data_IF_452709033783
#
_entry.id   IF_452709033783
#
_cell.length_a   1.000
_cell.length_b   1.000
_cell.length_c   1.000
_cell.angle_alpha   90.00
_cell.angle_beta   90.00
_cell.angle_gamma   90.00
#
_symmetry.space_group_name_H-M   'P 1'
#
loop_
_entity.id
_entity.type
_entity.pdbx_description
1 polymer ?
#
# COMPACT_ATOMS: atom_id res chain seq x y z
N UNK A 1 43.88 -8.94 13.77
CA UNK A 1 42.58 -9.36 14.45
C UNK A 1 42.05 -9.20 13.11
N UNK A 2 41.15 -10.56 12.30
CA UNK A 2 40.29 -10.43 11.29
C UNK A 2 38.89 -10.48 11.71
N UNK A 3 38.32 -9.02 12.26
CA UNK A 3 37.08 -9.47 12.73
C UNK A 3 36.11 -9.43 11.22
N UNK A 4 35.64 -11.19 11.23
CA UNK A 4 34.36 -12.08 10.41
C UNK A 4 33.06 -11.02 10.83
N UNK A 5 33.27 -10.34 9.46
CA UNK A 5 31.68 -9.62 9.80
C UNK A 5 30.55 -10.32 8.98
N UNK A 6 29.46 -11.35 10.50
CA UNK A 6 28.90 -12.30 10.31
C UNK A 6 27.77 -11.85 9.07
N UNK A 7 27.74 -11.36 7.91
CA UNK A 7 26.54 -11.29 6.67
C UNK A 7 25.14 -12.24 7.61
N UNK A 8 24.31 -11.18 8.03
CA UNK A 8 23.29 -11.13 8.47
C UNK A 8 22.73 -11.88 7.09
N UNK A 9 21.90 -12.78 7.38
CA UNK A 9 21.72 -13.72 6.24
C UNK A 9 20.17 -12.46 6.07
N UNK A 10 19.59 -12.73 4.95
CA UNK A 10 18.18 -12.26 4.27
C UNK A 10 17.50 -13.06 4.44
N UNK A 11 16.04 -12.26 5.32
CA UNK A 11 15.09 -13.53 5.36
C UNK A 11 13.62 -12.93 4.28
N UNK A 12 13.02 -14.12 4.05
CA UNK A 12 11.88 -14.43 3.79
C UNK A 12 10.91 -14.98 4.61
N UNK A 13 9.94 -14.44 4.89
CA UNK A 13 8.88 -14.80 5.49
C UNK A 13 7.40 -14.63 5.15
N UNK A 14 7.11 -16.24 4.84
CA UNK A 14 5.59 -16.61 4.28
C UNK A 14 4.52 -16.36 5.01
N UNK A 15 3.16 -15.72 4.70
CA UNK A 15 2.11 -15.30 5.45
C UNK A 15 1.31 -15.94 4.39
N UNK A 16 0.59 -17.15 5.50
CA UNK A 16 -0.87 -17.57 4.42
C UNK A 16 -2.14 -17.45 4.99
N UNK A 17 -3.40 -16.91 4.12
CA UNK A 17 -4.67 -16.71 4.54
C UNK A 17 -5.04 -18.15 5.65
N UNK A 18 -6.49 -17.69 6.38
CA UNK A 18 -6.64 -19.09 7.02
C UNK A 18 -6.79 -20.36 6.07
N UNK A 19 -7.80 -20.09 4.84
CA UNK A 19 -7.50 -21.13 4.09
C UNK A 19 -6.33 -21.44 3.05
N UNK A 20 -5.68 -21.23 3.13
CA UNK A 20 -4.26 -21.17 2.87
C UNK A 20 -4.24 -20.93 0.78
N UNK A 21 -5.52 -20.37 0.46
CA UNK A 21 -6.02 -19.34 -1.02
C UNK A 21 -4.76 -18.84 -1.30
N UNK A 22 -4.46 -17.24 -0.34
CA UNK A 22 -2.98 -16.48 -0.47
C UNK A 22 -2.13 -16.53 -0.09
N UNK A 23 -0.89 -16.85 -0.22
CA UNK A 23 0.01 -16.76 0.32
C UNK A 23 1.25 -15.63 0.11
N UNK A 24 1.20 -14.41 0.92
CA UNK A 24 2.19 -13.13 0.40
C UNK A 24 3.92 -13.86 1.46
N UNK A 25 4.68 -13.34 0.87
CA UNK A 25 5.82 -13.75 0.69
C UNK A 25 6.67 -12.36 1.09
N UNK A 26 7.13 -11.81 2.22
CA UNK A 26 8.03 -10.48 2.37
C UNK A 26 9.53 -10.88 2.73
N UNK A 27 9.59 -10.17 2.14
CA UNK A 27 11.59 -10.13 1.91
C UNK A 27 12.64 -8.90 2.11
N UNK A 28 13.61 -9.07 2.84
CA UNK A 28 14.70 -7.94 3.10
C UNK A 28 15.64 -8.47 2.24
N UNK A 29 15.50 -9.54 1.50
CA UNK A 29 17.06 -9.17 0.35
C UNK A 29 17.22 -8.13 -0.28
N UNK A 30 18.33 -8.06 -0.20
CA UNK A 30 18.56 -6.53 -1.28
C UNK A 30 19.15 -5.19 -0.37
N UNK A 31 18.29 -5.42 1.00
CA UNK A 31 18.20 -4.06 1.89
C UNK A 31 17.16 -4.02 1.36
N UNK A 32 16.07 -3.98 0.47
CA UNK A 32 14.55 -3.58 0.46
C UNK A 32 13.67 -4.53 0.78
N UNK A 33 12.58 -3.97 1.58
CA UNK A 33 11.88 -4.59 2.08
C UNK A 33 10.92 -4.92 0.84
N UNK A 34 10.35 -5.97 0.50
CA UNK A 34 9.44 -6.21 -0.42
C UNK A 34 8.31 -7.09 -0.46
N UNK A 35 7.65 -7.78 -1.01
CA UNK A 35 7.10 -8.80 -1.11
C UNK A 35 6.44 -8.93 -2.22
N UNK A 36 5.77 -10.25 -2.20
CA UNK A 36 5.31 -11.24 -3.49
C UNK A 36 3.78 -11.81 -3.09
N UNK A 37 2.59 -11.62 -3.59
CA UNK A 37 1.45 -12.50 -3.33
C UNK A 37 1.37 -13.95 -4.22
N UNK A 38 0.65 -14.51 -3.75
CA UNK A 38 0.00 -15.75 -5.08
C UNK A 38 -0.73 -16.25 -4.71
N UNK A 39 -1.61 -16.35 -5.29
CA UNK A 39 -3.54 -16.60 -5.14
C UNK A 39 -3.29 -18.20 -6.12
N UNK A 40 -4.23 -18.85 -5.00
CA UNK A 40 -3.93 -20.52 -5.62
C UNK A 40 -3.03 -21.18 -6.09
N UNK A 41 -1.90 -20.63 -5.63
CA UNK A 41 -0.51 -21.56 -5.84
C UNK A 41 0.08 -20.43 -7.26
N UNK A 42 -0.75 -19.39 -7.58
CA UNK A 42 -0.08 -18.64 -8.78
C UNK A 42 0.06 -17.36 -8.05
N UNK A 43 1.43 -16.85 -8.56
CA UNK A 43 1.80 -15.11 -8.66
C UNK A 43 0.98 -14.39 -9.28
N UNK A 44 0.53 -13.60 -8.64
CA UNK A 44 -0.41 -12.69 -8.78
C UNK A 44 0.06 -11.29 -8.82
N UNK A 45 1.27 -10.58 -7.79
CA UNK A 45 2.32 -9.70 -8.00
C UNK A 45 3.58 -10.26 -7.66
N UNK A 46 4.64 -9.72 -8.27
CA UNK A 46 5.71 -10.53 -8.01
C UNK A 46 6.34 -9.64 -7.09
N UNK A 47 8.14 -9.20 -7.34
CA UNK A 47 8.28 -8.10 -5.70
C UNK A 47 7.95 -6.91 -6.07
N UNK A 48 7.07 -6.41 -5.32
CA UNK A 48 6.60 -5.05 -4.77
C UNK A 48 7.58 -4.40 -3.64
N UNK A 49 7.75 -3.28 -3.69
CA UNK A 49 8.95 -2.56 -2.81
C UNK A 49 7.80 -1.94 -1.96
N UNK A 50 8.27 -1.89 -0.48
CA UNK A 50 6.91 -1.33 0.50
C UNK A 50 8.51 -0.33 1.45
N UNK A 51 7.70 1.31 1.13
CA UNK A 51 8.78 2.03 1.79
C UNK A 51 7.92 2.98 2.36
N UNK A 52 8.41 3.80 3.30
CA UNK A 52 7.97 5.21 3.71
C UNK A 52 8.92 5.87 3.74
N UNK A 53 9.03 7.15 2.98
CA UNK A 53 9.97 8.21 3.06
C UNK A 53 9.68 9.41 4.08
N UNK A 54 10.29 9.27 5.13
CA UNK A 54 10.24 10.40 6.31
C UNK A 54 11.34 11.53 6.01
N UNK A 55 11.41 12.81 6.03
CA UNK A 55 12.15 13.96 6.01
C UNK A 55 13.87 13.45 6.42
N UNK A 56 13.67 12.60 7.66
CA UNK A 56 15.00 11.83 8.21
C UNK A 56 15.80 10.87 7.90
N UNK A 57 14.98 9.67 7.30
CA UNK A 57 14.89 8.47 6.77
C UNK A 57 13.99 7.75 6.05
N UNK A 58 14.28 6.81 5.61
CA UNK A 58 13.40 5.96 4.71
C UNK A 58 13.06 4.13 5.03
N UNK A 59 12.20 4.25 5.92
CA UNK A 59 11.84 3.11 6.55
C UNK A 59 11.17 2.25 5.12
N UNK A 60 11.52 0.83 5.42
CA UNK A 60 11.66 -0.01 4.12
C UNK A 60 13.06 -0.40 3.50
N UNK A 61 13.76 1.00 3.41
CA UNK A 61 15.36 1.10 2.56
C UNK A 61 16.38 0.54 3.77
N UNK A 62 17.56 -0.24 3.40
CA UNK A 62 18.43 -1.13 3.93
C UNK A 62 17.27 -1.75 5.11
N UNK A 63 16.36 -2.26 4.89
CA UNK A 63 15.33 -2.84 5.43
C UNK A 63 15.94 -4.36 6.26
N UNK A 64 15.64 -5.16 7.32
CA UNK A 64 16.25 -5.78 7.98
C UNK A 64 14.85 -6.30 8.96
N UNK A 65 14.33 -7.55 8.63
CA UNK A 65 13.44 -7.99 9.67
C UNK A 65 14.02 -8.94 11.07
N UNK A 66 14.01 -8.66 11.91
CA UNK A 66 14.03 -8.83 13.71
C UNK A 66 12.98 -9.83 13.73
N UNK A 67 12.23 -9.37 14.02
CA UNK A 67 11.46 -10.65 14.72
C UNK A 67 9.83 -10.39 13.76
N UNK A 68 9.28 -11.57 14.22
CA UNK A 68 7.91 -11.90 13.36
C UNK A 68 6.87 -12.87 14.27
N UNK A 69 5.58 -11.69 14.85
CA UNK A 69 4.55 -12.69 15.18
C UNK A 69 3.37 -12.66 14.74
N UNK A 70 3.09 -13.85 14.25
CA UNK A 70 1.75 -14.40 13.52
C UNK A 70 0.67 -14.82 14.47
N UNK A 71 -0.80 -14.43 14.42
CA UNK A 71 -1.80 -14.89 14.73
C UNK A 71 -2.85 -14.95 13.61
N UNK A 72 -3.59 -16.17 13.82
CA UNK A 72 -5.64 -16.37 13.44
C UNK A 72 -6.24 -15.67 13.89
N UNK A 73 -7.07 -14.49 13.38
CA UNK A 73 -8.08 -13.86 13.87
C UNK A 73 -9.23 -14.30 13.32
N UNK A 74 -10.14 -14.52 14.03
CA UNK A 74 -11.47 -15.16 13.62
C UNK A 74 -12.89 -14.65 14.46
N UNK A 75 -12.92 -12.69 14.24
CA UNK A 75 -14.25 -12.45 15.05
C UNK A 75 -15.62 -12.55 13.60
N UNK A 76 -16.47 -11.72 14.01
CA UNK A 76 -17.79 -11.20 13.83
C UNK A 76 -17.65 -9.69 13.81
N UNK A 77 -17.93 -9.41 12.89
CA UNK A 77 -17.96 -7.74 13.00
C UNK A 77 -19.58 -7.73 12.88
N UNK A 78 -20.14 -6.78 13.95
CA UNK A 78 -21.74 -6.30 13.52
C UNK A 78 -21.52 -4.56 13.43
N UNK A 79 -21.52 -4.01 12.25
CA UNK A 79 -21.73 -3.14 11.64
C UNK A 79 -22.76 -1.94 12.84
N UNK A 80 -22.35 -0.88 13.45
CA UNK A 80 -23.55 -0.34 13.73
C UNK A 80 -24.86 0.46 12.99
N UNK A 81 -23.81 0.60 11.74
CA UNK A 81 -25.07 0.86 10.90
C UNK A 81 -25.20 -0.53 9.39
N UNK A 82 -26.20 -1.81 9.82
CA UNK A 82 -25.87 -2.07 8.76
C UNK A 82 -26.07 -2.17 7.46
N UNK A 83 -25.32 -2.29 6.51
CA UNK A 83 -25.59 -2.04 4.69
C UNK A 83 -26.43 -3.49 4.29
N UNK A 84 -25.50 -3.83 3.54
CA UNK A 84 -25.15 -5.34 2.91
C UNK A 84 -25.60 -6.34 3.90
N UNK A 85 -24.76 -6.72 5.12
CA UNK A 85 -24.57 -7.27 5.73
C UNK A 85 -24.95 -6.86 7.35
N UNK A 86 -25.53 -7.26 8.25
CA UNK A 86 -25.81 -7.39 9.37
C UNK A 86 -24.65 -8.00 10.52
N UNK A 87 -23.75 -8.45 9.73
CA UNK A 87 -22.62 -9.27 10.57
C UNK A 87 -21.68 -9.82 9.66
N UNK A 88 -20.38 -9.22 9.68
CA UNK A 88 -19.16 -9.91 8.55
C UNK A 88 -18.35 -10.92 9.30
N UNK A 89 -18.16 -11.65 8.70
CA UNK A 89 -16.98 -12.80 8.79
C UNK A 89 -15.61 -11.95 8.86
N UNK A 90 -14.97 -11.92 9.68
CA UNK A 90 -13.65 -11.12 9.91
C UNK A 90 -12.66 -12.13 10.34
N UNK A 91 -11.85 -12.92 9.15
CA UNK A 91 -10.99 -14.04 9.16
C UNK A 91 -9.75 -14.06 8.83
N UNK A 92 -8.97 -13.48 9.09
CA UNK A 92 -7.56 -13.31 8.51
C UNK A 92 -5.86 -14.05 9.46
N UNK A 93 -5.05 -13.92 9.08
CA UNK A 93 -3.71 -14.33 9.30
C UNK A 93 -3.07 -12.69 9.80
N UNK A 94 -2.80 -12.70 11.01
CA UNK A 94 -2.14 -11.23 10.92
C UNK A 94 -0.67 -11.83 11.12
N UNK A 95 0.47 -10.82 11.17
CA UNK A 95 1.52 -10.50 10.59
C UNK A 95 2.40 -9.87 11.31
N UNK A 96 3.06 -9.55 12.52
CA UNK A 96 3.46 -8.09 12.87
C UNK A 96 5.23 -8.29 12.39
N UNK A 97 5.62 -7.63 11.41
CA UNK A 97 7.39 -7.82 11.67
C UNK A 97 8.00 -6.17 12.10
N UNK A 98 9.04 -6.82 13.20
CA UNK A 98 9.59 -5.98 13.97
C UNK A 98 10.63 -5.82 13.41
N UNK A 99 10.98 -4.27 12.37
CA UNK A 99 12.36 -4.11 11.54
C UNK A 99 13.40 -3.23 13.02
N UNK A 100 14.52 -3.24 12.48
CA UNK A 100 15.66 -2.59 12.79
C UNK A 100 15.13 -1.13 11.99
N UNK A 101 15.55 -0.28 12.92
CA UNK A 101 15.35 1.14 12.76
C UNK A 101 13.87 1.79 13.72
N UNK A 102 13.65 1.15 14.28
CA UNK A 102 12.38 1.18 15.34
C UNK A 102 10.40 1.39 14.75
N UNK A 103 10.57 0.65 13.79
CA UNK A 103 9.12 0.92 13.31
C UNK A 103 8.35 -0.91 13.39
N UNK A 104 7.50 -1.14 12.58
CA UNK A 104 6.70 -2.49 12.24
C UNK A 104 6.29 -2.15 10.77
N UNK A 105 6.03 -2.90 10.58
CA UNK A 105 4.92 -3.82 9.13
C UNK A 105 4.07 -4.87 9.66
N UNK A 106 2.75 -4.51 9.56
CA UNK A 106 1.57 -5.15 9.94
C UNK A 106 1.23 -5.45 8.54
N UNK A 107 0.79 -6.71 8.01
CA UNK A 107 0.12 -7.60 7.45
C UNK A 107 -1.31 -8.57 7.92
N UNK A 108 -2.15 -8.35 6.85
CA UNK A 108 -3.20 -8.68 7.18
C UNK A 108 -3.79 -9.79 6.02
N UNK A 109 -3.66 -11.08 6.37
CA UNK A 109 -3.96 -11.78 4.77
C UNK A 109 -5.56 -12.56 5.35
N UNK A 110 -6.33 -12.42 4.16
CA UNK A 110 -7.63 -13.14 4.18
C UNK A 110 -7.48 -14.06 2.89
N UNK A 111 -8.82 -14.50 3.21
CA UNK A 111 -8.94 -15.78 2.07
C UNK A 111 -9.32 -15.16 0.39
N UNK A 112 -9.58 -13.61 0.72
CA UNK A 112 -9.66 -12.94 -0.55
C UNK A 112 -9.22 -11.73 -0.91
N UNK A 113 -7.71 -11.39 -0.09
CA UNK A 113 -7.43 -9.67 0.22
C UNK A 113 -6.21 -10.12 0.78
N UNK A 114 -5.55 -9.13 0.75
CA UNK A 114 -3.90 -8.71 1.40
C UNK A 114 -4.18 -7.25 1.50
N UNK A 115 -3.62 -6.60 3.24
CA UNK A 115 -3.36 -5.73 3.51
C UNK A 115 -2.16 -5.85 4.39
N UNK A 116 -1.80 -4.50 4.18
CA UNK A 116 -0.43 -3.76 4.96
C UNK A 116 -0.15 -2.54 5.40
N UNK A 117 0.03 -2.10 6.57
CA UNK A 117 0.53 -0.61 6.76
C UNK A 117 2.19 -0.83 7.45
N UNK A 118 2.27 0.16 7.44
CA UNK A 118 3.32 0.88 8.59
C UNK A 118 3.11 1.20 9.80
N UNK A 119 4.10 0.45 10.74
CA UNK A 119 3.76 1.20 12.21
C UNK A 119 5.13 1.76 12.54
N UNK A 120 4.47 3.03 13.08
CA UNK A 120 5.51 4.19 13.53
C UNK A 120 5.45 4.03 15.12
N UNK A 121 7.20 4.39 14.97
CA UNK A 121 7.69 4.11 17.09
C UNK A 121 8.60 5.23 17.06
N UNK A 122 8.89 6.78 16.27
CA UNK A 122 9.31 7.71 16.51
C UNK A 122 8.95 7.84 17.75
N UNK A 123 10.18 8.70 18.17
CA UNK A 123 9.86 9.70 20.08
C UNK A 123 8.65 10.21 19.71
N UNK A 124 8.87 11.53 18.11
CA UNK A 124 8.63 13.06 18.41
C UNK A 124 7.31 13.09 16.90
N UNK A 125 6.96 13.66 16.57
CA UNK A 125 6.32 13.91 15.66
C UNK A 125 7.31 13.97 13.87
N UNK A 126 6.67 13.58 13.09
CA UNK A 126 7.45 13.30 12.08
C UNK A 126 6.39 13.68 10.59
N UNK A 127 7.20 13.96 9.62
CA UNK A 127 6.85 14.63 8.33
C UNK A 127 7.23 13.46 7.48
N UNK A 128 5.52 12.62 6.91
CA UNK A 128 5.36 11.33 5.96
C UNK A 128 5.81 12.46 4.70
N UNK A 129 7.12 12.36 3.40
CA UNK A 129 7.20 13.10 2.27
C UNK A 129 6.90 12.42 1.39
N UNK A 130 6.97 10.73 1.56
CA UNK A 130 6.37 9.63 0.07
C UNK A 130 6.05 8.12 1.00
N UNK A 131 5.21 7.57 0.26
CA UNK A 131 5.35 6.12 0.05
C UNK A 131 5.22 5.44 -1.44
N UNK A 132 6.49 4.12 -1.28
CA UNK A 132 6.13 3.23 -2.00
C UNK A 132 5.08 2.30 -1.90
N UNK A 133 4.62 2.09 -3.18
CA UNK A 133 3.42 1.25 -3.20
C UNK A 133 3.72 0.40 -4.08
N UNK A 134 4.65 0.02 -4.73
CA UNK A 134 4.90 -0.68 -5.88
C UNK A 134 4.07 -1.71 -6.20
N UNK A 135 3.11 -1.91 -7.03
CA UNK A 135 2.38 -2.76 -7.38
C UNK A 135 3.14 -3.97 -8.72
N UNK A 136 3.73 -5.03 -8.83
CA UNK A 136 4.01 -5.25 -10.18
C UNK A 136 3.33 -6.66 -10.79
N UNK A 137 2.38 -6.79 -11.12
CA UNK A 137 1.41 -7.57 -11.89
C UNK A 137 2.30 -9.04 -12.03
N UNK A 138 2.15 -10.04 -12.39
CA UNK A 138 2.86 -11.13 -12.67
C UNK A 138 2.82 -10.88 -14.06
N UNK A 139 1.88 -10.85 -14.84
CA UNK A 139 1.42 -10.70 -15.96
C UNK A 139 0.93 -9.45 -16.87
N UNK A 140 0.59 -9.48 -17.65
CA UNK A 140 0.03 -7.99 -18.43
C UNK A 140 -1.34 -8.11 -17.90
N UNK A 141 -2.07 -6.91 -17.14
CA UNK A 141 -3.28 -6.71 -17.17
C UNK A 141 -4.35 -5.18 -17.48
N UNK A 142 -5.85 -5.61 -17.93
CA UNK A 142 -6.51 -4.47 -18.17
C UNK A 142 -6.47 -3.71 -16.71
N UNK A 143 -6.20 -2.42 -16.88
CA UNK A 143 -6.63 -1.40 -15.59
C UNK A 143 -7.71 -0.40 -16.21
N UNK A 144 -8.75 -0.22 -14.93
CA UNK A 144 -10.24 0.31 -14.64
C UNK A 144 -9.83 1.51 -13.99
N UNK A 145 -9.40 2.11 -14.23
CA UNK A 145 -9.31 4.17 -13.34
C UNK A 145 -10.46 5.02 -13.62
N UNK A 146 -9.98 5.87 -12.86
CA UNK A 146 -10.85 7.08 -12.80
C UNK A 146 -9.32 8.35 -12.92
N UNK A 147 -9.62 8.42 -14.15
CA UNK A 147 -8.28 9.87 -14.27
C UNK A 147 -8.28 10.63 -13.48
N UNK A 148 -7.36 11.72 -13.04
CA UNK A 148 -7.50 12.93 -12.76
C UNK A 148 -5.53 13.59 -13.06
N UNK A 149 -5.16 14.77 -13.03
CA UNK A 149 -4.04 15.37 -13.49
C UNK A 149 -4.52 16.46 -12.11
N UNK A 150 -5.05 16.05 -11.34
CA UNK A 150 -5.01 17.31 -9.97
C UNK A 150 -5.16 16.72 -8.84
N UNK A 151 -4.88 17.62 -7.66
CA UNK A 151 -5.16 16.89 -6.01
C UNK A 151 -6.41 16.87 -5.45
N UNK A 152 -7.21 16.36 -4.87
CA UNK A 152 -8.44 16.79 -4.44
C UNK A 152 -9.67 17.16 -5.66
N UNK A 153 -9.63 16.20 -6.65
CA UNK A 153 -10.99 15.77 -7.49
C UNK A 153 -12.21 15.52 -7.10
N UNK A 154 -13.19 15.90 -7.79
CA UNK A 154 -14.36 15.13 -7.12
C UNK A 154 -14.60 13.68 -7.33
N UNK A 155 -14.02 13.14 -7.71
CA UNK A 155 -13.78 12.16 -8.44
C UNK A 155 -15.32 11.68 -9.52
N UNK A 156 -15.66 12.71 -10.27
CA UNK A 156 -16.72 12.53 -11.24
C UNK A 156 -16.26 12.21 -12.36
N UNK A 157 -15.08 12.05 -12.71
CA UNK A 157 -14.42 11.70 -14.29
C UNK A 157 -15.13 9.80 -14.61
N UNK A 158 -15.23 10.12 -16.01
CA UNK A 158 -15.58 8.82 -16.57
C UNK A 158 -14.56 7.72 -16.24
N UNK A 159 -14.86 6.55 -16.65
CA UNK A 159 -13.35 5.25 -15.91
C UNK A 159 -12.80 5.44 -17.50
N UNK A 160 -11.24 5.00 -17.60
CA UNK A 160 -10.50 4.74 -18.69
C UNK A 160 -10.24 3.37 -18.03
N UNK A 161 -10.47 2.41 -19.46
CA UNK A 161 -10.08 1.16 -19.82
C UNK A 161 -9.26 1.17 -20.33
N UNK A 162 -8.13 0.78 -20.00
CA UNK A 162 -6.72 0.20 -21.41
C UNK A 162 -5.74 -0.87 -20.73
N UNK A 163 -4.79 -1.35 -21.46
CA UNK A 163 -3.81 -2.14 -20.96
C UNK A 163 -3.03 -1.64 -19.76
N UNK A 164 -2.59 -1.93 -19.30
CA UNK A 164 -1.27 -1.82 -18.32
C UNK A 164 -0.07 -1.08 -18.96
N UNK A 165 0.52 -1.41 -20.09
CA UNK A 165 1.48 -1.41 -20.76
C UNK A 165 1.31 0.42 -21.73
N UNK A 166 -0.23 0.37 -21.62
CA UNK A 166 -0.71 1.75 -22.76
C UNK A 166 -0.68 3.22 -21.57
N UNK A 167 -0.64 2.90 -20.31
CA UNK A 167 -0.59 3.71 -19.17
C UNK A 167 0.67 4.31 -18.25
N UNK A 168 1.00 5.46 -18.99
CA UNK A 168 2.57 5.86 -18.89
C UNK A 168 2.75 6.56 -17.51
N UNK A 169 3.82 6.76 -16.99
CA UNK A 169 4.10 7.98 -15.47
C UNK A 169 3.37 9.03 -15.72
N UNK A 170 4.09 9.78 -16.96
CA UNK A 170 3.39 11.21 -17.21
C UNK A 170 2.18 11.54 -17.75
N UNK A 171 1.40 10.35 -17.47
CA UNK A 171 0.05 10.51 -18.16
C UNK A 171 -0.83 10.56 -16.26
N UNK A 172 -2.32 10.82 -16.49
CA UNK A 172 -3.06 11.11 -15.28
C UNK A 172 -2.65 10.26 -14.39
N UNK A 173 -3.32 10.34 -12.92
CA UNK A 173 -3.12 9.30 -11.74
C UNK A 173 -4.55 8.71 -11.57
N UNK A 174 -4.79 8.25 -11.07
CA UNK A 174 -6.51 6.94 -10.58
C UNK A 174 -6.23 7.49 -9.34
N UNK A 175 -7.34 8.26 -9.29
CA UNK A 175 -8.51 8.08 -7.75
C UNK A 175 -8.38 6.52 -7.18
N UNK A 176 -8.82 6.48 -6.08
CA UNK A 176 -9.34 5.19 -5.26
C UNK A 176 -10.77 4.79 -5.09
N UNK A 177 -11.22 3.85 -4.87
CA UNK A 177 -10.79 2.76 -5.72
C UNK A 177 -10.24 2.36 -7.27
N UNK A 178 -9.27 1.52 -7.66
CA UNK A 178 -8.97 1.37 -9.38
C UNK A 178 -8.78 -0.38 -9.17
N UNK A 179 -9.02 -1.24 -10.25
CA UNK A 179 -9.13 -2.05 -10.79
C UNK A 179 -8.23 -2.90 -11.78
N UNK A 180 -8.08 -4.10 -11.72
CA UNK A 180 -6.96 -4.92 -12.45
C UNK A 180 -7.46 -5.90 -13.06
N UNK A 181 -7.77 -6.59 -14.30
CA UNK A 181 -8.19 -7.41 -14.94
C UNK A 181 -6.79 -8.80 -15.39
N UNK A 182 -7.53 -9.70 -15.55
CA UNK A 182 -6.78 -10.92 -16.24
C UNK A 182 -6.92 -10.57 -17.67
N UNK A 183 -6.45 -10.61 -18.48
CA UNK A 183 -7.12 -10.85 -20.16
C UNK A 183 -6.80 -12.36 -20.52
N UNK A 184 -6.73 -13.44 -19.33
CA UNK A 184 -6.49 -14.40 -19.93
C UNK A 184 -7.42 -15.28 -18.97
N UNK A 185 -8.13 -15.00 -18.02
CA UNK A 185 -9.05 -15.74 -17.07
C UNK A 185 -9.73 -14.85 -16.30
N UNK A 186 -10.68 -15.08 -15.26
CA UNK A 186 -11.49 -14.87 -14.33
C UNK A 186 -10.72 -13.64 -12.87
N UNK A 187 -9.43 -13.25 -13.06
CA UNK A 187 -9.10 -12.95 -11.77
C UNK A 187 -8.70 -11.13 -12.38
N UNK A 188 -9.81 -10.75 -11.40
CA UNK A 188 -10.18 -9.48 -10.90
C UNK A 188 -9.24 -9.06 -9.69
N UNK A 189 -9.03 -8.20 -9.30
CA UNK A 189 -8.23 -7.04 -8.63
C UNK A 189 -8.57 -5.99 -8.24
N UNK A 190 -8.67 -5.42 -7.19
CA UNK A 190 -9.39 -4.17 -6.48
C UNK A 190 -8.00 -3.43 -5.50
N UNK A 191 -7.50 -2.50 -5.76
CA UNK A 191 -7.01 -1.58 -4.86
C UNK A 191 -7.54 -0.54 -4.36
N UNK A 192 -7.06 -0.62 -3.35
CA UNK A 192 -7.91 0.62 -2.08
C UNK A 192 -6.98 1.32 -1.08
N UNK A 193 -7.18 2.00 -0.32
CA UNK A 193 -6.96 2.14 1.21
C UNK A 193 -8.27 2.20 2.08
N UNK A 194 -7.62 2.42 3.55
CA UNK A 194 -8.75 2.63 4.29
C UNK A 194 -7.94 3.12 5.58
N UNK A 195 -8.98 3.44 6.21
CA UNK A 195 -8.20 3.93 8.38
C UNK A 195 -7.17 5.26 7.97
N UNK A 196 -7.91 5.93 7.04
CA UNK A 196 -7.34 7.46 6.41
C UNK A 196 -7.84 8.46 7.14
N UNK A 197 -6.82 8.80 8.72
CA UNK A 197 -7.19 9.63 9.68
C UNK A 197 -5.80 10.44 9.69
N UNK A 198 -5.92 11.51 9.69
CA UNK A 198 -5.13 12.80 9.72
C UNK A 198 -3.68 12.22 8.45
N UNK A 199 -4.09 11.74 7.59
CA UNK A 199 -3.44 11.50 6.56
C UNK A 199 -3.47 11.70 5.17
N UNK A 200 -2.27 11.85 4.24
CA UNK A 200 -2.65 12.09 2.78
C UNK A 200 -3.07 10.86 2.11
N UNK A 201 -4.45 10.94 0.80
CA UNK A 201 -5.19 9.69 0.19
C UNK A 201 -3.91 9.67 -1.01
N UNK A 202 -4.11 8.60 -1.34
CA UNK A 202 -3.45 7.33 -1.97
C UNK A 202 -4.34 7.82 -3.19
N UNK A 203 -3.02 8.36 -4.22
CA UNK A 203 -3.05 8.13 -5.67
C UNK A 203 -2.58 6.90 -6.08
N UNK A 204 -2.82 7.03 -7.60
CA UNK A 204 -1.97 5.60 -8.28
C UNK A 204 -1.91 5.80 -9.24
N UNK A 205 -0.46 5.82 -9.64
CA UNK A 205 0.49 5.91 -11.18
C UNK A 205 0.54 4.61 -12.11
N UNK A 206 0.24 4.68 -13.23
CA UNK A 206 0.59 3.49 -14.29
C UNK A 206 2.34 3.91 -14.44
N UNK A 207 2.92 2.76 -14.74
CA UNK A 207 4.38 2.56 -15.21
C UNK A 207 3.94 1.60 -15.93
N UNK A 208 3.59 1.67 -17.49
CA UNK A 208 3.56 0.53 -18.72
C UNK A 208 4.75 0.05 -18.87
N UNK A 209 5.45 1.22 -19.27
CA UNK A 209 6.64 0.38 -19.56
C UNK A 209 8.22 -0.56 -18.70
N UNK A 210 7.44 -0.23 -17.09
CA UNK A 210 7.95 -1.33 -15.98
C UNK A 210 7.02 -2.31 -15.63
N UNK A 211 5.49 -2.52 -16.03
CA UNK A 211 4.65 -3.31 -15.83
C UNK A 211 4.38 -3.01 -14.54
N UNK A 212 4.30 -1.70 -13.66
CA UNK A 212 4.17 -2.00 -12.86
C UNK A 212 3.38 -0.40 -12.30
N UNK A 213 2.34 -0.40 -10.83
CA UNK A 213 1.67 0.37 -10.43
C UNK A 213 2.77 1.44 -9.27
N UNK A 214 2.42 2.56 -8.81
CA UNK A 214 3.45 3.26 -8.14
C UNK A 214 2.18 4.23 -7.58
N UNK A 215 2.74 4.19 -5.99
CA UNK A 215 1.89 5.77 -5.46
C UNK A 215 2.03 7.01 -6.01
N UNK A 216 1.21 7.51 -5.14
CA UNK A 216 1.60 8.81 -5.19
C UNK A 216 0.55 9.52 -4.00
N UNK A 217 1.22 10.59 -3.49
CA UNK A 217 0.37 11.28 -2.15
C UNK A 217 0.37 12.46 -2.28
N UNK A 218 -0.96 12.79 -2.08
CA UNK A 218 -1.21 14.35 -1.95
C UNK A 218 -0.36 15.10 -1.15
N UNK A 219 0.49 16.05 -1.69
CA UNK A 219 1.08 16.68 -0.86
C UNK A 219 0.04 18.28 0.19
N UNK A 220 1.21 18.04 1.48
CA UNK A 220 0.40 18.85 2.37
C UNK A 220 0.14 20.07 1.67
N UNK A 221 -1.06 20.91 2.11
CA UNK A 221 -0.98 22.35 1.68
C UNK A 221 -0.20 23.21 2.71
N UNK A 222 0.60 24.54 2.12
CA UNK A 222 1.89 25.07 3.30
C UNK A 222 0.81 26.73 2.90
N UNK A 223 0.37 26.94 2.19
CA UNK A 223 -0.36 28.36 1.45
C UNK A 223 -1.32 27.78 0.55
N UNK A 224 -2.66 28.46 1.07
CA UNK A 224 -4.12 28.00 0.69
C UNK A 224 -5.35 29.15 0.75
N UNK A 225 -5.75 29.50 0.37
CA UNK A 225 -7.20 30.18 0.25
C UNK A 225 -8.38 29.49 -0.15
N UNK A 226 -9.81 29.80 0.22
CA UNK A 226 -11.01 29.39 -0.40
C UNK A 226 -11.03 29.62 -1.40
N UNK A 227 -11.44 29.32 -2.70
CA UNK A 227 -11.59 30.16 -4.27
C UNK A 227 -13.38 29.99 -4.15
N UNK A 228 -14.07 29.07 -3.61
CA UNK A 228 -15.32 29.44 -3.19
C UNK A 228 -16.12 28.32 -2.19
N UNK A 229 -17.62 28.57 -1.78
CA UNK A 229 -18.04 27.70 -0.88
C UNK A 229 -17.53 25.88 -1.02
N UNK A 230 -17.17 25.75 -2.01
CA UNK A 230 -16.81 24.12 -2.49
C UNK A 230 -15.57 23.84 -2.38
N UNK A 231 -14.27 25.05 -2.78
CA UNK A 231 -12.90 24.96 -3.60
C UNK A 231 -11.85 25.53 -2.73
N UNK A 232 -10.83 24.74 -2.78
CA UNK A 232 -9.79 25.72 -1.92
C UNK A 232 -8.71 25.48 -2.84
N UNK A 233 -8.15 26.57 -3.67
CA UNK A 233 -6.98 27.26 -4.30
C UNK A 233 -6.15 26.73 -3.18
N UNK A 234 -4.93 26.26 -3.52
CA UNK A 234 -3.39 25.74 -3.22
C UNK A 234 -2.43 27.01 -3.98
N UNK A 235 -2.30 27.61 -3.11
CA UNK A 235 -0.97 28.67 -3.72
C UNK A 235 0.83 27.82 -3.68
N UNK A 236 0.78 27.34 -2.32
CA UNK A 236 2.18 26.27 -2.29
C UNK A 236 1.74 25.09 -1.75
N UNK A 237 2.25 24.08 -1.85
CA UNK A 237 2.69 22.57 -1.52
C UNK A 237 3.40 22.53 -0.52
N UNK A 238 3.28 21.63 0.67
CA UNK A 238 4.43 21.46 1.20
C UNK A 238 5.35 20.57 0.66
N UNK A 239 6.87 20.29 1.29
CA UNK A 239 7.98 19.21 0.47
C UNK A 239 7.35 17.25 1.32
N UNK A 240 6.14 17.67 2.27
CA UNK A 240 6.13 16.61 2.58
C UNK A 240 4.11 16.39 2.34
N UNK A 241 3.73 14.90 2.71
CA UNK A 241 2.04 14.90 2.50
C UNK A 241 1.39 14.87 3.71
N UNK A 242 2.30 14.33 4.91
CA UNK A 242 1.24 14.48 6.06
C UNK A 242 2.28 14.99 7.44
N UNK A 243 1.92 15.38 8.32
CA UNK A 243 2.81 15.54 9.44
C UNK A 243 2.27 14.54 10.54
N UNK A 244 2.47 13.42 11.30
CA UNK A 244 2.08 12.82 11.90
C UNK A 244 2.66 12.54 13.10
N UNK A 245 2.14 11.82 14.15
CA UNK A 245 2.62 11.42 15.72
C UNK A 245 3.45 10.30 15.29
N UNK A 246 4.52 10.16 15.97
CA UNK A 246 5.75 9.34 15.69
C UNK A 246 5.43 8.30 16.58
N UNK A 247 4.44 8.04 17.31
CA UNK A 247 3.81 6.45 17.39
C UNK A 247 2.24 6.35 17.31
N UNK A 248 2.08 5.85 15.88
CA UNK A 248 0.97 5.77 15.19
C UNK A 248 0.91 4.72 14.35
N UNK A 249 -0.35 4.14 13.74
CA UNK A 249 -0.18 3.25 12.24
C UNK A 249 -0.33 4.32 11.15
N UNK A 250 -0.22 3.70 10.10
CA UNK A 250 -0.35 4.43 8.87
C UNK A 250 -1.81 4.06 8.09
N UNK A 251 -2.19 4.48 7.83
CA UNK A 251 -3.24 4.43 6.56
C UNK A 251 -3.08 2.03 5.89
N UNK A 252 -4.06 1.69 5.67
CA UNK A 252 -3.89 0.55 5.22
C UNK A 252 -3.63 0.76 3.90
N UNK A 253 -2.99 -0.43 2.99
CA UNK A 253 -3.04 -0.01 1.81
C UNK A 253 -3.57 -1.93 1.24
N UNK A 254 -4.13 -2.07 0.30
CA UNK A 254 -4.95 -3.32 0.22
C UNK A 254 -5.05 -3.69 -1.08
N UNK A 255 -5.26 -5.23 -1.21
CA UNK A 255 -5.57 -5.42 -2.62
C UNK A 255 -6.25 -6.90 -2.85
N UNK A 256 -7.71 -6.56 -2.96
CA UNK A 256 -8.73 -7.46 -3.11
C UNK A 256 -8.28 -8.56 -4.26
N UNK A 257 -8.66 -9.75 -4.11
CA UNK A 257 -8.29 -10.66 -5.12
C UNK A 257 -9.93 -11.47 -5.60
#
# INVERSE_FOLDING_TARGET
ALSAATAMQAKDITITSPSGKIAVTVSDKGGALSYTTAFGGRTVFTQSALQVELETKTLGRNAKIGSVATKKVSEVIRPVVPMKHSAIDNRYTQAMLSMKGNYKVEFRVFDNAVAYRFVLQEKDSVNVVSETFNLKPAEEMAVHYQPTSEWGTSSEAPYVNCMLREWQHNQDMSVLPMALSSTKDDLHLLISESDLRDYAGLYIRGNGAENHLSAALVPNYKNWELDDDRGTKVNEYAKYSARVAGKRTLPWRYVVV
#
